data_IF_856710513842
#
_entry.id   IF_856710513842
#
_cell.length_a   1.000
_cell.length_b   1.000
_cell.length_c   1.000
_cell.angle_alpha   90.00
_cell.angle_beta   90.00
_cell.angle_gamma   90.00
#
_symmetry.space_group_name_H-M   'P 1'
#
loop_
_entity.id
_entity.type
_entity.pdbx_description
1 polymer ?
#
# COMPACT_ATOMS: atom_id res chain seq x y z
N UNK A 1 81.27 -2.32 -12.16
CA UNK A 1 80.12 -2.49 -11.40
C UNK A 1 78.90 -1.72 -11.62
N UNK A 2 78.35 -3.21 -12.16
CA UNK A 2 77.06 -2.60 -12.13
C UNK A 2 75.94 -2.29 -10.69
N UNK A 3 74.67 -1.39 -11.34
CA UNK A 3 73.37 -1.44 -10.71
C UNK A 3 72.46 -0.32 -11.24
N UNK A 4 72.21 -2.23 -12.16
CA UNK A 4 70.81 -1.20 -13.13
C UNK A 4 69.43 -1.69 -12.02
N UNK A 5 68.81 -0.65 -11.66
CA UNK A 5 67.53 -0.84 -11.32
C UNK A 5 66.36 -1.25 -12.07
N UNK A 6 66.04 -2.53 -12.54
CA UNK A 6 64.82 -2.96 -12.63
C UNK A 6 63.66 -2.99 -12.01
N UNK A 7 62.44 -2.05 -12.54
CA UNK A 7 61.58 -1.91 -12.12
C UNK A 7 60.11 -3.27 -12.27
N UNK A 8 59.85 -4.09 -11.58
CA UNK A 8 59.12 -4.67 -11.38
C UNK A 8 57.67 -4.71 -11.38
N UNK A 9 56.49 -4.93 -12.76
CA UNK A 9 55.57 -4.76 -12.91
C UNK A 9 54.73 -5.20 -11.85
N UNK A 10 54.19 -4.24 -11.45
CA UNK A 10 52.89 -4.42 -9.88
C UNK A 10 51.66 -4.79 -10.99
N UNK A 11 51.51 -6.52 -10.47
CA UNK A 11 50.33 -7.08 -10.95
C UNK A 11 48.87 -6.29 -10.26
N UNK A 12 48.34 -6.10 -11.37
CA UNK A 12 47.22 -5.80 -11.18
C UNK A 12 46.48 -6.95 -11.20
N UNK A 13 45.96 -7.48 -9.71
CA UNK A 13 45.16 -8.40 -9.67
C UNK A 13 43.65 -7.62 -9.64
N UNK A 14 43.23 -8.09 -11.37
CA UNK A 14 41.24 -7.76 -11.03
C UNK A 14 41.43 -8.80 -9.90
N UNK A 15 40.83 -9.00 -8.66
CA UNK A 15 39.74 -9.77 -7.93
C UNK A 15 38.58 -9.54 -8.49
N UNK A 16 38.40 -11.18 -8.81
CA UNK A 16 37.05 -11.05 -9.43
C UNK A 16 35.97 -10.99 -8.35
N UNK A 17 35.64 -9.84 -8.50
CA UNK A 17 34.36 -9.32 -7.50
C UNK A 17 33.31 -9.93 -8.08
N UNK A 18 33.65 -11.28 -7.50
CA UNK A 18 31.94 -12.31 -7.10
C UNK A 18 31.48 -11.87 -6.38
N UNK A 19 30.76 -10.16 -5.96
CA UNK A 19 29.74 -10.02 -5.62
C UNK A 19 28.56 -9.86 -6.12
N UNK A 20 27.77 -11.16 -6.21
CA UNK A 20 26.48 -11.40 -6.82
C UNK A 20 26.10 -10.23 -5.43
N UNK A 21 26.24 -9.65 -5.14
CA UNK A 21 25.21 -9.00 -3.98
C UNK A 21 24.09 -8.76 -5.08
N UNK A 22 22.92 -9.95 -5.09
CA UNK A 22 21.53 -9.82 -5.83
C UNK A 22 20.82 -8.12 -5.02
N UNK A 23 20.95 -7.33 -5.62
CA UNK A 23 20.30 -6.45 -5.17
C UNK A 23 18.97 -6.70 -4.98
N UNK A 24 18.90 -6.01 -3.33
CA UNK A 24 18.18 -6.31 -2.55
C UNK A 24 16.85 -6.21 -3.26
N UNK A 25 16.04 -6.96 -3.37
CA UNK A 25 14.15 -6.91 -4.07
C UNK A 25 13.65 -5.54 -3.50
N UNK A 26 13.77 -4.87 -3.98
CA UNK A 26 12.89 -3.71 -3.86
C UNK A 26 11.89 -4.22 -3.07
N UNK A 27 11.40 -4.08 -2.21
CA UNK A 27 9.80 -3.92 -1.11
C UNK A 27 9.75 -2.98 -1.24
N UNK A 28 9.04 -2.13 -1.52
CA UNK A 28 7.88 -1.16 -1.72
C UNK A 28 6.60 -1.17 -0.79
N UNK A 29 6.82 -1.98 -0.28
CA UNK A 29 5.55 -2.40 1.44
C UNK A 29 5.77 -3.18 2.10
N UNK A 30 5.09 -3.53 3.48
CA UNK A 30 4.18 -4.38 3.94
C UNK A 30 2.67 -4.46 3.85
N UNK A 31 2.22 -5.08 3.34
CA UNK A 31 0.69 -4.97 3.90
C UNK A 31 0.12 -6.69 5.33
N UNK A 32 0.18 -5.42 6.41
CA UNK A 32 -0.64 -6.76 7.54
C UNK A 32 -1.88 -6.72 7.58
N UNK A 33 -2.85 -7.60 7.45
CA UNK A 33 -4.13 -7.85 7.35
C UNK A 33 -4.43 -8.71 8.79
N UNK A 34 -5.50 -8.40 9.29
CA UNK A 34 -6.45 -9.63 10.62
C UNK A 34 -7.47 -9.09 9.73
N UNK A 35 -7.94 -10.72 9.36
CA UNK A 35 -9.34 -10.84 9.72
C UNK A 35 -9.96 -11.36 10.78
N UNK A 36 -11.08 -10.03 10.99
CA UNK A 36 -11.63 -10.63 12.44
C UNK A 36 -12.12 -11.88 12.63
N UNK A 37 -12.71 -12.66 11.49
CA UNK A 37 -13.60 -14.05 11.58
C UNK A 37 -11.72 -15.04 12.05
N UNK A 38 -10.64 -14.44 11.88
CA UNK A 38 -9.30 -15.35 12.17
C UNK A 38 -8.54 -14.18 13.37
N UNK A 39 -7.64 -15.33 14.04
CA UNK A 39 -6.71 -14.49 15.04
C UNK A 39 -5.54 -14.42 14.10
N UNK A 40 -5.32 -14.61 13.03
CA UNK A 40 -4.16 -14.70 12.28
C UNK A 40 -3.61 -13.89 11.45
N UNK A 41 -2.85 -12.69 11.60
CA UNK A 41 -2.17 -11.63 11.14
C UNK A 41 -1.59 -12.59 9.64
N UNK A 42 -2.10 -12.19 8.75
CA UNK A 42 -1.43 -12.42 7.05
C UNK A 42 -0.31 -11.23 7.12
N UNK A 43 0.96 -11.42 6.07
CA UNK A 43 1.75 -10.40 5.83
C UNK A 43 2.48 -10.93 4.60
N UNK A 44 1.81 -9.80 3.61
CA UNK A 44 2.07 -9.91 2.29
C UNK A 44 3.38 -8.67 2.00
N UNK A 45 3.85 -9.14 0.99
CA UNK A 45 5.01 -8.15 0.83
C UNK A 45 4.38 -7.37 -0.79
N UNK A 46 4.54 -6.23 -0.87
CA UNK A 46 3.87 -5.53 -2.02
C UNK A 46 5.33 -4.91 -2.29
N UNK A 47 5.52 -5.27 -4.14
CA UNK A 47 6.74 -5.16 -4.58
C UNK A 47 6.52 -4.31 -6.07
N UNK A 48 5.47 -3.59 -6.38
CA UNK A 48 5.26 -2.42 -6.90
C UNK A 48 4.57 -1.45 -6.00
N UNK A 49 4.84 0.16 -6.50
CA UNK A 49 4.33 1.09 -6.38
C UNK A 49 4.23 1.75 -7.45
N UNK A 50 2.98 2.62 -7.48
CA UNK A 50 2.94 3.92 -8.14
C UNK A 50 2.04 4.94 -7.82
N UNK A 51 2.91 6.19 -7.80
CA UNK A 51 2.40 7.27 -6.72
C UNK A 51 2.36 8.61 -7.73
N UNK A 52 1.28 8.96 -8.09
CA UNK A 52 1.19 10.68 -8.35
C UNK A 52 0.13 11.81 -7.76
N UNK A 53 0.55 12.94 -7.72
CA UNK A 53 0.49 13.94 -6.94
C UNK A 53 0.06 15.09 -7.72
N UNK A 54 -1.43 15.55 -7.61
CA UNK A 54 -1.96 16.42 -8.46
C UNK A 54 -1.77 17.73 -7.13
N UNK A 55 -0.83 19.06 -7.84
CA UNK A 55 -0.77 19.87 -7.27
C UNK A 55 -1.85 21.32 -7.16
N UNK A 56 -2.46 21.01 -8.17
CA UNK A 56 -4.19 21.84 -7.99
C UNK A 56 -5.01 21.32 -7.62
N UNK A 57 -5.59 20.00 -7.62
CA UNK A 57 -6.76 19.22 -7.05
C UNK A 57 -5.69 19.26 -5.37
N UNK A 58 -4.29 19.16 -5.18
CA UNK A 58 -4.10 18.50 -3.72
C UNK A 58 -4.52 17.06 -3.57
N UNK A 59 -4.25 16.31 -4.44
CA UNK A 59 -4.53 14.57 -4.49
C UNK A 59 -3.22 14.32 -4.31
N UNK A 60 -3.15 12.92 -3.45
CA UNK A 60 -2.24 12.34 -3.63
C UNK A 60 -2.98 10.90 -3.64
N UNK A 61 -2.30 10.12 -5.11
CA UNK A 61 -2.59 8.64 -4.69
C UNK A 61 -1.81 7.76 -5.09
N UNK A 62 -1.80 6.53 -4.70
CA UNK A 62 -0.79 5.53 -4.52
C UNK A 62 -1.36 4.39 -5.10
N UNK A 63 -0.91 3.35 -5.58
CA UNK A 63 -1.59 2.29 -5.87
C UNK A 63 -0.06 1.27 -5.91
N UNK A 64 -0.37 0.11 -4.74
CA UNK A 64 0.79 -0.71 -4.59
C UNK A 64 0.49 -2.23 -4.82
N UNK A 65 0.90 -2.89 -5.55
CA UNK A 65 0.62 -4.46 -5.64
C UNK A 65 1.87 -5.53 -5.20
N UNK A 66 1.24 -6.65 -5.24
CA UNK A 66 1.92 -7.47 -4.76
C UNK A 66 1.98 -8.99 -5.67
N UNK A 67 2.50 -9.77 -5.89
CA UNK A 67 2.41 -11.15 -6.82
C UNK A 67 1.20 -12.11 -6.24
N UNK A 68 1.14 -12.33 -5.60
CA UNK A 68 -0.42 -12.87 -5.00
C UNK A 68 -1.58 -12.30 -5.07
N UNK A 69 -1.45 -11.09 -6.34
CA UNK A 69 -2.96 -10.33 -5.91
C UNK A 69 -3.44 -9.28 -5.12
N UNK A 70 -2.32 -9.54 -4.17
CA UNK A 70 -2.47 -8.16 -2.40
C UNK A 70 -2.31 -7.02 -3.31
N UNK A 71 -3.44 -6.11 -2.74
CA UNK A 71 -2.87 -4.79 -3.22
C UNK A 71 -3.44 -3.57 -1.99
N UNK A 72 -3.17 -2.72 -2.32
CA UNK A 72 -3.27 -1.29 -1.03
C UNK A 72 -3.44 -0.07 -2.50
N UNK A 73 -4.43 0.35 -2.00
CA UNK A 73 -4.42 1.88 -3.21
C UNK A 73 -5.31 2.82 -2.00
N UNK A 74 -4.79 4.00 -2.03
CA UNK A 74 -4.66 5.00 -1.38
C UNK A 74 -5.05 6.32 -1.94
N UNK A 75 -5.63 7.38 -1.51
CA UNK A 75 -6.39 8.48 -2.20
C UNK A 75 -6.37 9.32 -0.91
N UNK A 76 -5.30 10.59 -0.89
CA UNK A 76 -5.21 11.46 0.10
C UNK A 76 -5.70 13.02 -0.77
N UNK A 77 -7.05 13.55 -0.54
CA UNK A 77 -7.27 15.08 -1.08
C UNK A 77 -6.80 15.82 0.01
N UNK A 78 -6.28 17.08 -0.48
CA UNK A 78 -5.63 18.01 0.63
C UNK A 78 -4.33 17.90 1.22
N UNK A 79 -3.38 17.19 0.56
CA UNK A 79 -2.13 16.62 0.92
C UNK A 79 -1.02 17.59 1.03
N UNK A 80 -0.75 17.43 1.95
CA UNK A 80 0.10 18.16 2.58
C UNK A 80 1.53 17.59 3.11
N UNK A 81 2.63 17.95 2.99
CA UNK A 81 4.24 18.18 3.28
C UNK A 81 4.52 17.69 4.23
N UNK A 82 3.52 18.30 5.55
CA UNK A 82 3.38 18.74 6.47
C UNK A 82 3.32 17.77 7.56
N UNK A 83 3.55 16.62 8.07
CA UNK A 83 2.86 15.53 8.68
C UNK A 83 1.78 15.73 9.78
N UNK A 84 0.74 15.23 9.32
CA UNK A 84 -1.07 15.11 9.30
C UNK A 84 -1.59 13.86 9.34
N UNK A 85 -2.33 13.17 10.25
CA UNK A 85 -2.69 11.62 9.92
C UNK A 85 -4.35 12.39 9.29
N UNK A 86 -4.39 11.60 8.66
CA UNK A 86 -6.15 11.44 7.55
C UNK A 86 -6.69 10.45 7.39
N UNK A 87 -8.15 10.23 8.14
CA UNK A 87 -8.76 9.69 8.81
C UNK A 87 -9.86 9.57 7.61
N UNK A 88 -10.42 8.27 7.22
CA UNK A 88 -11.01 7.72 6.39
C UNK A 88 -12.31 6.64 6.75
N UNK A 89 -13.53 7.31 6.92
CA UNK A 89 -14.55 6.35 7.61
C UNK A 89 -15.60 5.37 6.11
N UNK A 90 -15.81 4.27 6.29
CA UNK A 90 -16.55 3.64 5.61
C UNK A 90 -18.22 4.15 5.80
N UNK A 91 -18.45 5.01 4.91
CA UNK A 91 -19.59 5.35 5.06
C UNK A 91 -20.87 5.03 4.24
N UNK A 92 -21.90 5.20 4.16
CA UNK A 92 -22.84 4.02 3.22
C UNK A 92 -23.01 5.17 1.85
N UNK A 93 -22.58 6.64 1.94
CA UNK A 93 -22.75 7.34 0.79
C UNK A 93 -21.37 7.22 0.30
N UNK A 94 -19.98 6.45 0.39
CA UNK A 94 -18.98 7.00 -0.11
C UNK A 94 -18.81 6.47 -1.49
N UNK A 95 -18.27 6.92 -2.06
CA UNK A 95 -18.29 6.42 -3.87
C UNK A 95 -16.37 6.53 -4.05
N UNK A 96 -16.15 5.73 -5.05
CA UNK A 96 -15.18 5.83 -5.66
C UNK A 96 -13.82 7.10 -5.93
N UNK A 97 -15.38 8.05 -6.04
CA UNK A 97 -14.31 9.47 -6.67
C UNK A 97 -15.17 10.90 -5.32
N UNK A 98 -16.05 9.91 -4.71
CA UNK A 98 -16.45 11.09 -3.54
C UNK A 98 -15.57 11.76 -2.19
N UNK A 99 -13.96 11.30 -2.48
CA UNK A 99 -13.19 10.78 -1.80
C UNK A 99 -12.38 12.22 -1.42
N UNK A 100 -13.29 13.22 -0.16
CA UNK A 100 -13.07 14.46 0.48
C UNK A 100 -14.32 15.85 -0.24
N UNK A 101 -15.34 15.57 -0.69
CA UNK A 101 -16.62 16.29 -1.26
C UNK A 101 -17.13 16.08 0.06
N UNK A 102 -17.34 14.60 0.21
CA UNK A 102 -18.61 14.63 1.39
C UNK A 102 -18.16 14.11 3.29
N UNK A 103 -16.97 13.27 2.60
CA UNK A 103 -17.30 11.80 3.90
C UNK A 103 -15.69 12.06 4.56
N UNK A 104 -14.53 12.39 4.27
CA UNK A 104 -13.17 12.03 4.84
C UNK A 104 -12.36 12.34 3.85
N UNK A 105 -11.00 13.26 4.26
CA UNK A 105 -9.91 13.72 3.13
C UNK A 105 -9.20 12.36 2.63
N UNK A 106 -9.36 11.13 2.85
CA UNK A 106 -8.74 9.73 2.15
C UNK A 106 -9.79 8.78 2.22
N UNK A 107 -8.92 7.82 1.27
CA UNK A 107 -9.88 6.76 0.64
C UNK A 107 -8.86 5.45 0.44
N UNK A 108 -9.30 4.72 1.12
CA UNK A 108 -8.43 3.22 0.70
C UNK A 108 -9.04 1.91 0.56
N UNK A 109 -8.47 1.15 -0.37
CA UNK A 109 -8.88 0.13 -0.82
C UNK A 109 -7.69 -1.18 -0.43
N UNK A 110 -8.19 -2.21 -0.13
CA UNK A 110 -6.75 -3.31 0.15
C UNK A 110 -7.60 -4.41 -0.39
N UNK A 111 -6.69 -5.56 -1.26
CA UNK A 111 -6.94 -6.82 -1.42
C UNK A 111 -6.50 -7.68 -0.11
N UNK A 112 -7.02 -9.05 0.00
CA UNK A 112 -6.23 -10.11 0.64
C UNK A 112 -6.25 -11.02 -0.47
N UNK A 113 -5.27 -12.32 -1.15
CA UNK A 113 -5.27 -13.30 -1.88
C UNK A 113 -6.20 -14.14 -1.11
N UNK A 114 -7.07 -14.80 -1.86
CA UNK A 114 -7.71 -16.11 -1.46
C UNK A 114 -7.17 -16.81 -2.78
N UNK A 115 -6.10 -17.96 -2.00
CA UNK A 115 -5.26 -19.22 -3.23
C UNK A 115 -6.27 -19.48 -3.94
N UNK A 116 -7.53 -19.83 -4.06
CA UNK A 116 -7.92 -20.33 -5.13
C UNK A 116 -9.21 -19.85 -5.55
N UNK A 117 -9.81 -18.49 -5.34
CA UNK A 117 -10.59 -17.97 -5.70
C UNK A 117 -10.51 -16.53 -5.92
N UNK A 118 -9.54 -15.65 -5.40
CA UNK A 118 -9.00 -15.11 -6.14
C UNK A 118 -9.13 -13.60 -5.01
N UNK A 119 -9.10 -12.14 -5.20
CA UNK A 119 -8.67 -11.97 -3.58
C UNK A 119 -10.09 -11.14 -3.63
N UNK A 120 -9.68 -10.94 -2.05
CA UNK A 120 -11.32 -10.38 -1.61
C UNK A 120 -11.06 -9.02 -1.12
N UNK A 121 -11.89 -8.54 -1.16
CA UNK A 121 -11.06 -6.79 -1.10
C UNK A 121 -11.80 -5.31 -0.47
N UNK A 122 -11.94 -4.92 0.40
CA UNK A 122 -12.12 -3.99 1.83
C UNK A 122 -12.16 -2.80 1.47
N UNK A 123 -13.06 -2.01 1.39
CA UNK A 123 -12.45 -0.42 1.07
C UNK A 123 -13.68 0.45 1.80
N UNK A 124 -13.11 1.89 2.16
CA UNK A 124 -13.98 2.77 2.69
C UNK A 124 -14.74 3.33 1.53
N UNK A 125 -15.20 2.98 0.59
CA UNK A 125 -16.23 3.30 -0.31
C UNK A 125 -16.28 2.37 -1.36
N UNK A 126 -17.66 2.59 -1.94
CA UNK A 126 -18.09 2.12 -2.89
C UNK A 126 -17.46 2.04 -4.41
N UNK A 127 -16.87 0.61 -5.00
CA UNK A 127 -16.07 1.26 -6.27
C UNK A 127 -16.84 0.75 -7.37
N UNK A 128 -18.03 0.15 -7.64
CA UNK A 128 -19.32 -0.06 -7.76
C UNK A 128 -20.10 0.09 -8.19
N UNK A 129 -21.47 0.84 -9.02
CA UNK A 129 -22.55 1.50 -8.99
C UNK A 129 -23.66 0.20 -8.70
N UNK A 130 -23.10 -0.94 -8.62
CA UNK A 130 -24.24 -2.04 -8.21
C UNK A 130 -23.65 -2.46 -7.49
N UNK A 131 -23.08 -1.75 -6.48
CA UNK A 131 -22.64 -2.45 -4.96
C UNK A 131 -23.91 -1.70 -3.67
N UNK A 132 -24.40 -2.33 -2.85
CA UNK A 132 -25.13 -1.95 -2.02
C UNK A 132 -24.65 -0.98 -0.64
N UNK A 133 -25.24 -0.25 -0.32
CA UNK A 133 -24.86 1.13 0.83
C UNK A 133 -24.33 0.02 1.62
N UNK A 134 -23.44 0.48 2.46
CA UNK A 134 -22.83 0.21 3.54
C UNK A 134 -23.82 -0.20 4.69
N UNK A 135 -23.80 -1.12 5.32
CA UNK A 135 -25.06 -1.12 6.77
C UNK A 135 -24.33 -0.92 7.71
N UNK A 136 -22.48 -1.08 7.57
CA UNK A 136 -21.87 -0.99 9.30
C UNK A 136 -20.46 -0.03 8.31
N UNK A 137 -19.67 0.49 9.29
CA UNK A 137 -18.55 1.14 9.11
C UNK A 137 -17.27 0.34 9.64
N UNK A 138 -15.97 0.75 9.26
CA UNK A 138 -14.55 0.92 9.63
C UNK A 138 -14.24 2.25 9.96
N UNK A 139 -13.12 2.23 10.65
CA UNK A 139 -12.10 3.57 9.93
C UNK A 139 -11.07 2.98 9.72
N UNK A 140 -10.29 3.81 8.53
CA UNK A 140 -8.66 3.70 8.32
C UNK A 140 -8.02 5.33 8.55
N UNK A 141 -6.77 5.27 9.30
CA UNK A 141 -5.86 6.48 9.45
C UNK A 141 -5.13 5.96 8.69
N UNK A 142 -4.43 7.40 7.65
CA UNK A 142 -3.32 7.29 6.87
C UNK A 142 -2.15 8.21 7.37
N UNK A 143 -0.63 8.06 8.04
CA UNK A 143 -0.37 8.89 8.50
C UNK A 143 1.25 9.24 7.56
N UNK A 144 1.25 10.14 6.29
CA UNK A 144 2.51 10.43 5.79
C UNK A 144 3.65 10.93 6.32
N UNK A 145 4.41 10.67 5.76
CA UNK A 145 5.84 11.21 6.35
C UNK A 145 6.56 11.47 5.13
N UNK A 146 6.80 12.78 4.48
CA UNK A 146 7.67 13.35 3.24
C UNK A 146 8.67 13.86 3.24
N UNK A 147 9.74 12.43 2.77
CA UNK A 147 11.26 13.29 2.91
C UNK A 147 11.28 13.17 1.04
N UNK A 148 11.51 14.42 0.14
CA UNK A 148 11.85 14.60 -0.92
C UNK A 148 12.56 13.33 -1.66
N UNK A 149 12.28 12.67 -2.32
CA UNK A 149 11.48 13.24 -3.55
C UNK A 149 10.15 11.99 -2.98
N UNK A 150 10.39 11.40 -1.98
CA UNK A 150 9.44 10.21 -1.25
C UNK A 150 8.29 10.69 -0.17
N UNK A 151 7.51 9.68 -0.44
CA UNK A 151 6.69 9.73 0.61
C UNK A 151 6.30 8.28 1.35
N UNK A 152 6.21 8.45 2.64
CA UNK A 152 5.94 6.63 3.36
C UNK A 152 4.81 6.90 4.31
N UNK A 153 4.03 6.08 3.59
CA UNK A 153 2.35 6.01 4.48
C UNK A 153 2.33 4.89 5.46
N UNK A 154 2.26 5.25 6.92
CA UNK A 154 2.03 4.38 7.97
C UNK A 154 0.26 4.24 7.72
N UNK A 155 -0.24 3.27 7.28
CA UNK A 155 -1.80 2.65 7.70
C UNK A 155 -2.26 1.53 8.84
N UNK A 156 -3.46 1.97 9.20
CA UNK A 156 -4.07 1.60 10.05
C UNK A 156 -5.48 1.52 9.83
N UNK A 157 -6.41 0.44 9.73
CA UNK A 157 -7.41 0.33 9.49
C UNK A 157 -8.20 -0.53 10.24
N UNK A 158 -9.45 -0.72 10.85
CA UNK A 158 -10.03 -1.05 11.62
C UNK A 158 -11.36 -1.52 11.55
N UNK A 159 -11.43 -2.65 11.42
CA UNK A 159 -12.96 -3.64 10.88
C UNK A 159 -13.94 -3.24 9.31
N UNK A 160 -12.68 -3.02 8.47
CA UNK A 160 -13.99 -2.15 7.22
C UNK A 160 -14.18 -3.36 6.54
N UNK A 161 -15.74 -3.49 5.83
CA UNK A 161 -16.38 -4.55 5.64
C UNK A 161 -16.01 -4.82 4.08
N UNK A 162 -16.04 -6.07 4.19
CA UNK A 162 -15.99 -6.80 2.39
C UNK A 162 -16.47 -6.24 1.31
N UNK A 163 -16.07 -5.56 0.21
CA UNK A 163 -17.01 -4.92 -0.70
C UNK A 163 -16.68 -5.85 -2.06
N UNK A 164 -15.66 -6.54 -2.01
CA UNK A 164 -15.74 -7.97 -3.09
C UNK A 164 -15.12 -9.32 -2.16
N UNK A 165 -15.70 -10.18 -2.93
CA UNK A 165 -15.47 -11.74 -2.50
C UNK A 165 -15.21 -11.93 -4.29
N UNK A 166 -13.62 -12.56 -3.79
CA UNK A 166 -13.27 -12.85 -5.27
C UNK A 166 -13.62 -12.14 -6.45
N UNK A 167 -12.87 -11.01 -6.43
CA UNK A 167 -13.53 -9.78 -7.39
C UNK A 167 -14.93 -9.23 -7.89
N UNK A 168 -15.61 -10.18 -7.18
CA UNK A 168 -17.29 -10.15 -7.27
C UNK A 168 -17.67 -9.16 -6.61
N UNK A 169 -18.27 -8.07 -7.13
CA UNK A 169 -19.28 -7.38 -6.11
C UNK A 169 -19.80 -7.85 -5.05
N UNK A 170 -19.79 -7.95 -3.60
CA UNK A 170 -20.50 -8.20 -2.86
C UNK A 170 -22.02 -7.60 -2.23
N UNK A 171 -23.07 -8.02 -2.75
CA UNK A 171 -24.84 -7.60 -2.23
C UNK A 171 -25.12 -8.85 -1.73
N UNK A 172 -25.93 -8.91 -0.71
CA UNK A 172 -25.59 -7.92 0.24
C UNK A 172 -24.57 -7.57 0.98
N UNK A 173 -24.19 -6.38 1.41
CA UNK A 173 -22.73 -6.15 2.15
C UNK A 173 -23.18 -6.13 3.87
N UNK A 174 -22.36 -7.58 4.01
CA UNK A 174 -22.02 -8.25 5.56
C UNK A 174 -20.92 -7.23 6.71
N UNK A 175 -21.70 -7.38 7.48
CA UNK A 175 -20.60 -6.53 8.70
C UNK A 175 -19.71 -7.68 9.16
N UNK A 176 -20.16 -9.46 9.06
CA UNK A 176 -19.79 -10.38 9.52
C UNK A 176 -17.76 -10.69 8.88
N UNK A 177 -17.95 -10.16 7.47
CA UNK A 177 -16.72 -10.38 6.73
C UNK A 177 -15.92 -8.50 7.15
N UNK A 178 -15.21 -8.46 8.07
CA UNK A 178 -14.19 -7.94 8.39
C UNK A 178 -12.70 -8.11 8.12
N UNK A 179 -12.55 -6.98 8.06
CA UNK A 179 -10.46 -6.89 7.89
C UNK A 179 -10.11 -5.62 8.11
N UNK A 180 -9.26 -5.70 9.17
CA UNK A 180 -8.23 -4.67 9.62
C UNK A 180 -7.11 -4.59 8.77
N UNK A 181 -5.89 -3.70 8.83
CA UNK A 181 -4.31 -3.22 8.83
C UNK A 181 -4.39 -3.44 10.02
N UNK A 182 -3.01 -4.01 10.05
CA UNK A 182 -2.94 -4.09 11.73
C UNK A 182 -1.56 -3.10 11.48
N UNK A 183 -1.50 -2.57 13.41
CA UNK A 183 -0.43 -1.45 13.16
C UNK A 183 0.89 -1.99 12.45
N UNK A 184 1.91 -1.22 11.51
CA UNK A 184 2.87 -1.73 10.84
C UNK A 184 2.81 -1.57 9.73
N UNK A 185 1.77 -1.47 8.87
CA UNK A 185 1.31 -1.57 7.30
C UNK A 185 1.91 0.10 7.13
N UNK A 186 3.23 -0.65 5.88
CA UNK A 186 3.91 0.71 5.84
C UNK A 186 3.96 0.63 4.36
N UNK A 187 4.09 1.75 3.83
CA UNK A 187 4.11 1.52 2.17
C UNK A 187 4.78 2.78 1.74
N UNK A 188 5.69 2.74 0.69
CA UNK A 188 6.70 4.03 0.34
C UNK A 188 6.47 3.79 -1.39
N UNK A 189 6.35 5.22 -2.04
CA UNK A 189 6.71 5.59 -2.90
C UNK A 189 7.45 7.13 -3.27
N UNK A 190 7.46 7.29 -4.65
CA UNK A 190 8.09 8.48 -5.06
C UNK A 190 6.75 8.99 -5.40
N UNK A 191 6.69 10.96 -5.31
CA UNK A 191 6.42 11.57 -5.99
C UNK A 191 6.84 12.56 -6.73
#
# INVERSE_FOLDING_TARGET
MSLVFALAPINVSCGDSKDDDKAAAVKYGELKTSLLASTDIQSASLTTSVCSRDSSSLLLSGAFTGPGGEKLDIKIRNFSTTPRPYTCTQTADNRDGDLGESYGECGIEFAIADRDLGPNTYSTYRTAATQDAFTFGGACTITPTYTAPKVTLNITCANLVQTKYHGTPRNPISGAETASLASGTTVECSI
#
